data_IF_373545015126
#
_entry.id   IF_373545015126
#
_cell.length_a   1.000
_cell.length_b   1.000
_cell.length_c   1.000
_cell.angle_alpha   90.00
_cell.angle_beta   90.00
_cell.angle_gamma   90.00
#
_symmetry.space_group_name_H-M   'P 1'
#
loop_
_entity.id
_entity.type
_entity.pdbx_description
1 polymer ?
#
# COMPACT_ATOMS: atom_id res chain seq x y z
N UNK A 1 12.56 2.73 16.11
CA UNK A 1 11.87 3.84 17.14
C UNK A 1 11.09 3.12 16.47
N UNK A 2 9.30 2.01 17.10
CA UNK A 2 8.72 1.42 16.66
C UNK A 2 7.27 2.28 16.78
N UNK A 3 6.75 2.45 15.57
CA UNK A 3 4.98 3.27 16.01
C UNK A 3 4.12 2.02 16.21
N UNK A 4 3.16 1.58 17.36
CA UNK A 4 1.89 1.51 17.44
C UNK A 4 0.82 1.95 17.70
N UNK A 5 -0.68 1.82 16.33
CA UNK A 5 -1.49 2.32 16.37
C UNK A 5 -2.54 1.36 16.56
N UNK A 6 -3.62 1.38 17.02
CA UNK A 6 -5.07 1.10 16.87
C UNK A 6 -5.85 0.94 15.69
N UNK A 7 -6.12 0.19 15.40
CA UNK A 7 -6.35 -0.11 14.03
C UNK A 7 -8.31 0.56 14.98
N UNK A 8 -8.89 1.70 13.89
CA UNK A 8 -9.99 1.89 13.88
C UNK A 8 -11.29 1.72 13.61
N UNK A 9 -10.60 0.52 13.00
CA UNK A 9 -12.02 -0.04 12.32
C UNK A 9 -11.94 -1.32 12.93
N UNK A 10 -11.19 -1.98 13.88
CA UNK A 10 -11.24 -3.09 14.32
C UNK A 10 -10.81 -2.88 15.77
N UNK A 11 -11.42 -2.13 17.04
CA UNK A 11 -10.78 -1.32 17.67
C UNK A 11 -9.83 -2.33 18.89
N UNK A 12 -10.20 -3.98 18.60
CA UNK A 12 -9.35 -4.28 19.65
C UNK A 12 -7.81 -4.82 19.20
N UNK A 13 -7.79 -4.60 17.37
CA UNK A 13 -6.43 -4.85 16.83
C UNK A 13 -5.33 -3.95 17.41
N UNK A 14 -3.91 -3.70 17.27
CA UNK A 14 -3.05 -3.12 16.87
C UNK A 14 -2.19 -3.09 15.60
N UNK A 15 -1.96 -2.01 15.32
CA UNK A 15 -0.69 -2.04 14.13
C UNK A 15 0.70 -1.45 14.04
N UNK A 16 1.18 -1.88 13.77
CA UNK A 16 2.95 -1.77 14.34
C UNK A 16 3.61 -1.61 12.81
N UNK A 17 4.39 0.08 13.12
CA UNK A 17 4.93 0.51 11.78
C UNK A 17 6.73 -0.01 12.69
N UNK A 18 7.54 0.37 11.50
CA UNK A 18 9.04 -0.15 11.40
C UNK A 18 9.47 1.27 11.30
N UNK A 19 10.50 1.49 11.75
CA UNK A 19 11.39 2.66 11.97
C UNK A 19 11.69 3.39 10.60
N UNK A 20 11.99 2.07 9.45
CA UNK A 20 12.46 2.36 8.49
C UNK A 20 11.63 2.97 7.20
N UNK A 21 10.04 3.17 7.86
CA UNK A 21 9.19 2.94 7.06
C UNK A 21 8.79 4.34 6.37
N UNK A 22 9.28 5.58 7.23
CA UNK A 22 8.93 6.84 6.44
C UNK A 22 10.67 7.07 5.15
N UNK A 23 11.57 6.29 5.42
CA UNK A 23 12.30 6.41 4.17
C UNK A 23 11.95 5.88 2.83
N UNK A 24 11.56 4.98 3.08
CA UNK A 24 10.35 3.88 2.13
C UNK A 24 9.44 4.83 1.81
N UNK A 25 8.62 5.34 2.17
CA UNK A 25 7.48 6.13 2.15
C UNK A 25 8.13 7.80 1.11
N UNK A 26 9.37 7.94 1.38
CA UNK A 26 9.96 8.55 0.61
C UNK A 26 10.14 7.92 -0.61
N UNK A 27 10.70 7.38 -0.96
CA UNK A 27 10.52 6.61 -2.09
C UNK A 27 9.24 6.34 -2.87
N UNK A 28 8.20 6.53 -2.32
CA UNK A 28 7.25 6.57 -3.35
C UNK A 28 6.92 7.75 -4.10
N UNK A 29 7.21 8.82 -3.97
CA UNK A 29 7.44 10.16 -4.86
C UNK A 29 8.47 9.85 -6.11
N UNK A 30 9.45 8.77 -6.06
CA UNK A 30 10.37 8.70 -7.10
C UNK A 30 9.87 7.32 -8.35
N UNK A 31 9.12 6.80 -7.32
CA UNK A 31 8.92 5.54 -8.33
C UNK A 31 7.58 5.52 -8.71
N UNK A 32 7.11 6.50 -8.67
CA UNK A 32 5.05 6.64 -8.97
C UNK A 32 4.92 6.86 -10.38
N UNK A 33 6.35 6.80 -12.01
CA UNK A 33 6.05 6.28 -13.09
C UNK A 33 6.68 4.85 -13.36
N UNK A 34 7.60 4.51 -12.23
CA UNK A 34 7.71 3.16 -12.44
C UNK A 34 7.27 2.03 -12.16
N UNK A 35 5.19 2.81 -11.16
CA UNK A 35 4.27 2.32 -11.00
C UNK A 35 3.27 2.39 -12.00
N UNK A 36 3.22 3.50 -12.85
CA UNK A 36 2.42 3.54 -13.95
C UNK A 36 3.14 2.67 -15.04
N UNK A 37 3.75 2.61 -15.17
CA UNK A 37 4.74 1.61 -15.83
C UNK A 37 4.50 0.35 -15.57
N UNK A 38 4.22 -0.08 -14.50
CA UNK A 38 3.69 -1.45 -14.27
C UNK A 38 2.03 -1.64 -14.29
N UNK A 39 1.46 -0.80 -14.25
CA UNK A 39 0.02 -0.84 -14.43
C UNK A 39 -0.76 -0.69 -16.10
N UNK A 40 0.37 -0.72 -16.78
CA UNK A 40 0.24 -0.98 -17.90
C UNK A 40 0.09 -2.27 -18.51
N UNK A 41 0.94 -2.67 -17.54
CA UNK A 41 1.59 -4.33 -17.74
C UNK A 41 0.64 -5.43 -17.90
N UNK A 42 0.34 -6.84 -18.92
CA UNK A 42 -0.26 -7.55 -18.76
C UNK A 42 -0.05 -8.48 -18.11
N UNK A 43 -0.55 -9.12 -17.28
CA UNK A 43 -0.37 -10.35 -16.76
C UNK A 43 1.19 -10.99 -16.56
N UNK A 44 1.35 -11.85 -17.18
CA UNK A 44 3.23 -12.38 -17.21
C UNK A 44 3.76 -11.63 -17.08
N UNK A 45 3.67 -10.52 -17.97
CA UNK A 45 5.04 -9.41 -18.08
C UNK A 45 5.15 -8.23 -16.75
N UNK A 46 3.90 -7.95 -16.27
CA UNK A 46 3.22 -7.27 -15.18
C UNK A 46 4.28 -8.23 -13.59
N UNK A 47 3.89 -9.68 -13.72
CA UNK A 47 4.84 -10.55 -12.51
C UNK A 47 6.22 -10.38 -13.02
N UNK A 48 6.82 -10.94 -13.95
CA UNK A 48 7.80 -10.44 -14.08
C UNK A 48 9.05 -9.09 -13.83
N UNK A 49 8.57 -7.98 -14.25
CA UNK A 49 8.71 -6.60 -14.03
C UNK A 49 8.43 -6.39 -12.44
N UNK A 50 7.44 -6.75 -11.88
CA UNK A 50 8.01 -6.88 -10.31
C UNK A 50 9.00 -7.58 -9.42
N UNK A 51 9.26 -8.63 -10.21
CA UNK A 51 10.15 -9.86 -9.60
C UNK A 51 11.60 -9.49 -10.12
N UNK A 52 11.79 -8.29 -11.00
CA UNK A 52 12.84 -7.96 -11.41
C UNK A 52 13.31 -6.65 -10.85
N UNK A 53 12.12 -5.83 -10.29
CA UNK A 53 12.35 -4.54 -10.26
C UNK A 53 13.31 -4.37 -8.75
N UNK A 54 14.30 -3.50 -8.56
CA UNK A 54 15.08 -2.87 -7.12
C UNK A 54 13.86 -2.46 -6.43
N UNK A 55 13.29 -1.69 -7.01
CA UNK A 55 12.03 -0.46 -6.12
C UNK A 55 10.90 -2.10 -5.61
N UNK A 56 11.05 -2.90 -5.68
CA UNK A 56 9.35 -4.21 -5.68
C UNK A 56 8.78 -4.09 -4.11
N UNK A 57 9.86 -3.69 -3.07
CA UNK A 57 8.74 -3.44 -2.07
C UNK A 57 8.20 -2.06 -2.42
N UNK A 58 8.44 -1.25 -2.52
CA UNK A 58 8.06 0.36 -3.06
C UNK A 58 6.83 -0.04 -3.76
N UNK A 59 6.74 -0.62 -5.20
CA UNK A 59 5.71 -1.05 -6.18
C UNK A 59 4.36 -1.75 -5.16
N UNK A 60 4.91 -2.51 -4.50
CA UNK A 60 3.73 -3.92 -3.56
C UNK A 60 3.12 -2.44 -2.74
N UNK A 61 4.27 -1.38 -1.95
CA UNK A 61 3.20 -0.07 -1.54
C UNK A 61 2.03 0.87 -2.70
N UNK A 62 2.63 0.78 -3.29
CA UNK A 62 1.77 1.48 -4.39
C UNK A 62 0.85 0.60 -5.22
N UNK A 63 0.91 -0.15 -5.05
CA UNK A 63 -0.40 -1.34 -5.17
C UNK A 63 -1.26 -1.19 -4.20
N UNK A 64 -0.80 -1.55 -3.12
CA UNK A 64 -1.52 -1.38 -2.00
C UNK A 64 -2.65 0.36 -1.61
N UNK A 65 -1.91 1.26 -1.49
CA UNK A 65 -2.05 2.52 -1.93
C UNK A 65 -2.67 2.63 -2.56
N UNK A 66 -2.82 2.64 -3.78
CA UNK A 66 -3.72 3.06 -5.40
C UNK A 66 -5.19 2.34 -4.44
N UNK A 67 -5.85 1.35 -3.88
CA UNK A 67 -6.56 1.09 -3.53
C UNK A 67 -7.32 1.90 -2.86
N UNK A 68 -6.31 2.52 -2.02
CA UNK A 68 -6.81 3.60 -0.84
C UNK A 68 -7.06 4.84 -1.55
N UNK A 69 -6.13 5.60 -2.00
CA UNK A 69 -6.19 6.70 -2.58
C UNK A 69 -6.01 6.83 -4.24
N UNK A 70 -6.87 6.34 -4.73
CA UNK A 70 -7.51 6.32 -5.98
C UNK A 70 -7.75 7.10 -6.50
N UNK A 71 -7.29 7.81 -7.56
CA UNK A 71 -7.61 9.15 -8.24
C UNK A 71 -8.21 8.64 -9.44
N UNK A 72 -9.69 9.04 -10.15
CA UNK A 72 -10.24 8.79 -11.92
C UNK A 72 -10.42 10.36 -12.01
N UNK A 73 -9.64 10.52 -13.48
CA UNK A 73 -10.45 11.56 -14.54
C UNK A 73 -11.81 11.39 -14.77
N UNK A 74 -12.36 12.28 -15.66
CA UNK A 74 -13.42 12.53 -16.10
C UNK A 74 -13.81 11.03 -16.99
N UNK A 75 -12.85 10.77 -17.61
CA UNK A 75 -12.98 9.40 -18.53
C UNK A 75 -12.92 8.34 -17.70
N UNK A 76 -13.07 8.27 -16.29
CA UNK A 76 -12.67 7.38 -15.50
C UNK A 76 -11.52 6.41 -15.49
N UNK A 77 -10.65 6.98 -16.53
CA UNK A 77 -9.02 6.35 -16.36
C UNK A 77 -8.39 6.40 -14.60
N UNK A 78 -7.49 5.61 -14.62
CA UNK A 78 -6.45 6.20 -13.15
C UNK A 78 -5.71 7.47 -13.26
N UNK A 79 -6.12 8.42 -12.60
CA UNK A 79 -5.17 9.80 -12.60
C UNK A 79 -3.84 9.48 -11.61
N UNK A 80 -2.68 9.40 -12.32
CA UNK A 80 -1.37 9.18 -11.38
C UNK A 80 -0.88 10.54 -11.10
N UNK A 81 -1.60 11.27 -11.51
CA UNK A 81 -1.18 13.17 -11.06
C UNK A 81 -1.47 13.41 -10.11
N UNK A 82 -3.03 13.12 -9.88
CA UNK A 82 -4.05 13.21 -8.60
C UNK A 82 -3.59 12.71 -7.59
N UNK A 83 -3.17 11.11 -7.94
CA UNK A 83 -2.71 9.97 -6.93
C UNK A 83 -1.32 10.33 -6.70
N UNK A 84 -0.61 10.89 -7.37
CA UNK A 84 0.54 11.33 -6.88
C UNK A 84 1.12 12.38 -6.03
N UNK A 85 -0.13 13.51 -5.88
CA UNK A 85 -0.44 14.41 -5.31
C UNK A 85 -1.32 14.05 -3.72
N UNK A 86 -2.11 13.28 -3.62
CA UNK A 86 -2.26 12.65 -2.49
C UNK A 86 -1.32 11.71 -1.84
N UNK A 87 -0.39 10.89 -2.28
CA UNK A 87 0.21 10.50 -1.98
C UNK A 87 1.52 11.47 -1.25
N UNK A 88 1.81 12.19 -1.90
CA UNK A 88 3.42 13.73 -1.26
C UNK A 88 2.69 14.48 0.42
N UNK A 89 0.80 14.96 -0.52
CA UNK A 89 0.86 14.87 0.95
C UNK A 89 0.51 14.91 2.48
N UNK A 90 0.28 13.12 1.77
CA UNK A 90 -0.51 12.38 3.35
C UNK A 90 1.01 11.65 3.74
N UNK A 91 1.93 11.54 3.00
CA UNK A 91 2.89 10.53 3.19
C UNK A 91 4.17 11.28 3.27
N UNK A 92 4.64 12.05 2.30
CA UNK A 92 5.98 12.41 2.24
C UNK A 92 5.91 13.84 2.51
N UNK A 93 4.91 14.78 2.97
CA UNK A 93 5.69 16.25 3.02
C UNK A 93 5.21 16.49 4.09
N UNK A 94 5.13 15.22 5.29
CA UNK A 94 4.25 15.23 6.28
C UNK A 94 5.35 14.94 7.74
N UNK A 95 5.04 15.35 8.81
CA UNK A 95 6.32 14.54 9.98
C UNK A 95 6.11 13.25 10.37
N UNK A 96 7.25 12.38 10.01
CA UNK A 96 7.34 10.60 10.04
C UNK A 96 6.62 9.83 11.20
N UNK A 97 6.21 10.64 12.18
CA UNK A 97 4.83 10.27 13.05
C UNK A 97 3.31 10.28 12.26
N UNK A 98 2.97 11.58 12.03
CA UNK A 98 1.91 11.39 10.96
C UNK A 98 1.83 10.45 9.41
N UNK A 99 3.32 10.19 9.26
CA UNK A 99 3.17 9.65 7.50
C UNK A 99 3.04 8.21 8.12
N UNK A 100 3.73 7.89 8.87
CA UNK A 100 3.26 6.07 9.99
C UNK A 100 1.74 5.99 10.05
N UNK A 101 0.86 6.81 10.80
CA UNK A 101 -0.06 6.30 10.94
C UNK A 101 -1.23 6.73 10.11
N UNK A 102 -0.92 7.45 8.89
CA UNK A 102 -1.73 7.58 7.46
C UNK A 102 -1.39 6.22 6.72
N UNK A 103 -0.63 5.57 7.28
CA UNK A 103 0.05 4.09 6.59
C UNK A 103 -0.33 3.08 7.59
N UNK A 104 -0.88 3.09 8.64
CA UNK A 104 -1.24 2.32 9.47
C UNK A 104 -3.04 2.34 9.15
N UNK A 105 -3.20 3.28 9.17
CA UNK A 105 -4.40 3.66 8.66
C UNK A 105 -5.12 3.33 7.38
N UNK A 106 -4.23 3.71 6.49
CA UNK A 106 -4.72 2.91 4.93
C UNK A 106 -4.49 1.34 4.95
N UNK A 107 -3.48 0.71 5.72
CA UNK A 107 -3.47 -0.86 5.78
C UNK A 107 -4.51 -1.63 6.63
N UNK A 108 -5.42 -0.63 8.17
CA UNK A 108 -6.11 -1.15 8.66
C UNK A 108 -7.84 -1.17 7.62
N UNK A 109 -7.55 -0.12 6.81
CA UNK A 109 -8.97 0.02 6.13
C UNK A 109 -8.92 -1.18 4.98
N UNK A 110 -7.54 -1.42 4.56
CA UNK A 110 -7.62 -2.60 3.69
C UNK A 110 -8.08 -3.47 3.83
N UNK A 111 -7.43 -4.38 5.09
CA UNK A 111 -7.87 -4.97 5.69
C UNK A 111 -9.34 -5.59 6.40
N UNK A 112 -9.95 -4.44 6.58
CA UNK A 112 -11.34 -4.27 6.97
C UNK A 112 -12.40 -4.27 5.72
N UNK A 113 -11.80 -3.80 4.45
CA UNK A 113 -12.70 -4.33 3.17
C UNK A 113 -12.40 -5.31 2.97
N UNK A 114 -11.12 -6.15 2.93
CA UNK A 114 -11.03 -7.58 2.91
C UNK A 114 -11.46 -8.29 3.32
N UNK A 115 -12.15 -7.94 5.06
CA UNK A 115 -12.63 -8.88 5.67
C UNK A 115 -13.89 -9.34 5.48
N UNK A 116 -14.52 -7.95 4.82
CA UNK A 116 -15.84 -8.17 4.43
C UNK A 116 -15.69 -9.05 3.36
N UNK A 117 -15.09 -9.18 2.13
CA UNK A 117 -15.03 -10.34 1.14
C UNK A 117 -14.82 -11.66 1.73
N UNK A 118 -13.90 -12.12 2.43
CA UNK A 118 -13.40 -12.68 3.22
C UNK A 118 -14.92 -13.56 3.71
N UNK A 119 -15.23 -13.02 4.67
CA UNK A 119 -17.05 -13.24 5.02
C UNK A 119 -17.95 -13.53 4.38
N UNK A 120 -17.74 -12.85 2.66
CA UNK A 120 -18.49 -13.49 1.97
C UNK A 120 -17.84 -14.54 1.05
N UNK A 121 -16.72 -14.88 1.36
CA UNK A 121 -15.80 -16.27 0.85
C UNK A 121 -15.24 -17.25 1.50
N UNK A 122 -16.25 -17.31 2.83
CA UNK A 122 -16.10 -18.24 4.06
C UNK A 122 -17.05 -19.72 3.50
N UNK A 123 -16.42 -19.79 2.28
CA UNK A 123 -16.62 -21.33 1.02
C UNK A 123 -14.97 -21.37 0.68
N UNK A 124 -14.11 -20.77 0.73
CA UNK A 124 -12.95 -20.91 0.58
C UNK A 124 -11.63 -20.59 1.26
N UNK A 125 -11.11 -21.26 2.12
CA UNK A 125 -9.67 -20.68 3.04
C UNK A 125 -8.66 -20.75 2.19
N UNK A 126 -7.79 -19.73 2.55
CA UNK A 126 -6.50 -19.89 2.67
C UNK A 126 -5.61 -18.73 3.13
N UNK A 127 -4.55 -18.87 4.51
CA UNK A 127 -4.28 -17.98 5.34
C UNK A 127 -3.31 -17.35 4.41
N UNK A 128 -2.73 -15.85 4.06
CA UNK A 128 -1.38 -15.77 3.67
C UNK A 128 -1.01 -15.12 5.25
N UNK A 129 -0.35 -16.01 5.69
CA UNK A 129 0.81 -15.57 6.52
C UNK A 129 2.20 -14.80 5.56
N UNK A 130 2.31 -13.45 6.17
CA UNK A 130 3.76 -13.37 5.53
C UNK A 130 4.36 -12.76 6.77
N UNK A 131 5.34 -14.94 6.80
CA UNK A 131 6.99 -14.81 7.74
C UNK A 131 7.86 -14.29 6.93
N UNK A 132 8.85 -13.64 7.23
CA UNK A 132 10.14 -13.81 6.88
C UNK A 132 10.78 -15.04 6.36
N UNK A 133 11.88 -15.08 5.39
CA UNK A 133 12.75 -15.86 5.36
C UNK A 133 13.73 -15.93 6.48
N UNK A 134 14.43 -16.36 7.22
CA UNK A 134 15.46 -16.47 7.53
C UNK A 134 16.08 -17.45 7.50
N UNK A 135 16.99 -17.36 6.99
CA UNK A 135 18.16 -18.03 6.34
C UNK A 135 18.31 -19.60 5.49
#
# INVERSE_FOLDING_TARGET
MHWTFKDRYQPHLTLSVDYDMPATLKKLGTTIEEFEAYEKLDGREAKRFLEESDNFTVLIIHISLSSVYAAYDESYAFDYSAYADRIRKNLIDVHPAFAAKAFADCFCKIRYEQSFLTECVDDVADDFVFSEIED
#
